data_IF_904552632097
#
_entry.id   IF_904552632097
#
_cell.length_a   1.000
_cell.length_b   1.000
_cell.length_c   1.000
_cell.angle_alpha   90.00
_cell.angle_beta   90.00
_cell.angle_gamma   90.00
#
_symmetry.space_group_name_H-M   'P 1'
#
loop_
_entity.id
_entity.type
_entity.pdbx_description
1 polymer ?
#
# COMPACT_ATOMS: atom_id res chain seq x y z
N UNK A 1 -17.25 11.90 1.41
CA UNK A 1 -16.51 11.76 2.81
C UNK A 1 -15.59 10.75 2.40
N UNK A 2 -14.45 10.95 2.97
CA UNK A 2 -13.30 9.49 3.01
C UNK A 2 -13.80 7.98 3.06
N UNK A 3 -14.61 7.74 3.68
CA UNK A 3 -15.82 6.07 3.47
C UNK A 3 -16.14 6.25 1.94
N UNK A 4 -16.34 7.29 1.30
CA UNK A 4 -17.22 7.35 -0.04
C UNK A 4 -16.63 6.80 -1.13
N UNK A 5 -15.23 8.25 -0.93
CA UNK A 5 -13.57 8.21 -1.66
C UNK A 5 -13.42 6.57 -1.75
N UNK A 6 -13.06 6.35 -0.60
CA UNK A 6 -12.49 4.48 -0.26
C UNK A 6 -13.58 3.61 -1.34
N UNK A 7 -14.63 3.50 -0.98
CA UNK A 7 -15.59 2.48 -1.40
C UNK A 7 -15.72 2.92 -3.25
N UNK A 8 -15.48 3.92 -3.44
CA UNK A 8 -15.41 4.56 -5.06
C UNK A 8 -14.46 3.97 -5.42
N UNK A 9 -12.82 3.81 -4.95
CA UNK A 9 -11.86 3.20 -5.17
C UNK A 9 -11.61 2.19 -5.53
N UNK A 10 -12.49 1.27 -4.35
CA UNK A 10 -12.45 -0.16 -4.25
C UNK A 10 -13.22 -0.96 -5.75
N UNK A 11 -14.32 -0.21 -5.87
CA UNK A 11 -15.27 -0.51 -6.85
C UNK A 11 -14.46 -0.99 -8.13
N UNK A 12 -14.21 0.93 -8.14
CA UNK A 12 -13.22 1.39 -10.15
C UNK A 12 -12.28 -0.31 -9.87
N UNK A 13 -11.29 -0.12 -8.92
CA UNK A 13 -9.78 -1.13 -9.08
C UNK A 13 -10.46 -2.80 -9.57
N UNK A 14 -11.43 -3.02 -8.15
CA UNK A 14 -12.19 -4.29 -8.68
C UNK A 14 -12.67 -4.73 -10.22
N UNK A 15 -13.16 -3.74 -10.77
CA UNK A 15 -14.02 -4.01 -12.38
C UNK A 15 -12.66 -4.12 -13.21
N UNK A 16 -11.52 -3.53 -13.12
CA UNK A 16 -10.49 -3.37 -13.59
C UNK A 16 -9.47 -4.32 -13.29
N UNK A 17 -9.81 -5.19 -12.31
CA UNK A 17 -8.82 -6.09 -12.05
C UNK A 17 -7.24 -6.01 -11.46
N UNK A 18 -7.43 -4.39 -10.88
CA UNK A 18 -6.25 -4.00 -9.94
C UNK A 18 -6.47 -4.52 -8.88
N UNK A 19 -4.99 -4.39 -7.79
CA UNK A 19 -4.82 -4.63 -6.55
C UNK A 19 -4.47 -6.47 -6.37
N UNK A 20 -4.40 -7.56 -6.96
CA UNK A 20 -3.88 -8.57 -6.71
C UNK A 20 -2.95 -8.67 -6.39
N UNK A 21 -2.33 -9.05 -5.34
CA UNK A 21 -1.03 -9.61 -4.88
C UNK A 21 -0.97 -11.37 -3.99
N UNK A 22 -0.20 -12.19 -4.93
CA UNK A 22 -0.04 -13.21 -4.17
C UNK A 22 1.66 -13.35 -3.83
N UNK A 23 2.24 -13.73 -2.60
CA UNK A 23 3.15 -13.75 -1.78
C UNK A 23 3.46 -14.31 -0.50
N UNK A 24 4.45 -15.23 -0.62
CA UNK A 24 4.95 -15.64 0.89
C UNK A 24 5.12 -14.90 1.88
N UNK A 25 5.10 -14.24 2.88
CA UNK A 25 5.24 -13.54 3.96
C UNK A 25 5.82 -14.49 5.18
N UNK A 26 6.43 -13.41 5.83
CA UNK A 26 6.92 -14.07 7.44
C UNK A 26 6.06 -13.97 8.46
N UNK A 27 5.91 -14.62 8.81
CA UNK A 27 4.60 -14.43 10.19
C UNK A 27 5.51 -14.14 11.30
N UNK A 28 4.90 -13.15 12.11
CA UNK A 28 5.79 -12.49 13.57
C UNK A 28 6.19 -14.20 14.66
N UNK A 29 5.54 -15.28 14.52
CA UNK A 29 5.67 -16.58 15.25
C UNK A 29 6.61 -17.50 14.33
N UNK A 30 7.84 -16.75 13.27
CA UNK A 30 8.69 -17.83 13.10
C UNK A 30 8.05 -18.65 12.23
N UNK A 31 6.85 -18.52 11.25
CA UNK A 31 6.52 -19.38 10.48
C UNK A 31 6.62 -18.48 9.01
N UNK A 32 6.03 -19.22 8.09
CA UNK A 32 6.08 -18.70 6.89
C UNK A 32 4.83 -19.02 5.88
N UNK A 33 3.64 -18.44 5.58
CA UNK A 33 2.55 -17.87 4.71
C UNK A 33 2.32 -17.65 2.91
N UNK A 34 1.71 -18.56 3.16
CA UNK A 34 1.09 -17.93 1.18
C UNK A 34 -0.23 -17.71 1.42
N UNK A 35 -0.07 -15.79 0.97
CA UNK A 35 -1.48 -15.03 1.02
C UNK A 35 -1.34 -14.61 -0.34
N UNK A 36 -2.87 -14.81 -0.61
CA UNK A 36 -3.61 -14.06 -1.59
C UNK A 36 -4.58 -12.94 -1.51
N UNK A 37 -3.94 -11.52 -1.59
CA UNK A 37 -4.65 -10.40 -1.25
C UNK A 37 -5.22 -9.56 -2.34
N UNK A 38 -6.58 -8.78 -1.90
CA UNK A 38 -6.90 -8.12 -3.23
C UNK A 38 -7.49 -6.64 -2.24
N UNK A 39 -6.70 -6.19 -2.89
CA UNK A 39 -6.51 -4.54 -2.39
C UNK A 39 -6.87 -3.34 -3.42
N UNK A 40 -7.76 -3.46 -4.36
CA UNK A 40 -7.93 -2.31 -5.42
C UNK A 40 -8.04 -1.12 -4.98
N UNK A 41 -8.48 -0.70 -4.27
CA UNK A 41 -8.35 0.82 -3.57
C UNK A 41 -7.44 1.48 -3.12
N UNK A 42 -6.40 0.49 -2.19
CA UNK A 42 -5.48 0.99 -1.15
C UNK A 42 -4.26 0.82 -2.86
N UNK A 43 -4.40 0.02 -3.40
CA UNK A 43 -3.04 0.25 -4.43
C UNK A 43 -3.53 1.42 -5.24
N UNK A 44 -4.14 1.53 -5.77
CA UNK A 44 -4.86 2.96 -6.53
C UNK A 44 -4.42 4.03 -5.35
N UNK A 45 -5.00 4.42 -4.49
CA UNK A 45 -4.62 5.18 -3.46
C UNK A 45 -3.11 5.39 -2.87
N UNK A 46 -2.37 4.34 -3.12
CA UNK A 46 -0.83 4.40 -2.54
C UNK A 46 -0.34 4.61 -3.77
N UNK A 47 -0.52 4.11 -4.84
CA UNK A 47 0.34 4.64 -6.05
C UNK A 47 0.03 6.12 -6.35
N UNK A 48 -1.08 6.66 -6.44
CA UNK A 48 -1.48 8.30 -6.39
C UNK A 48 -0.79 9.04 -5.24
N UNK A 49 -0.64 8.66 -4.29
CA UNK A 49 0.12 9.35 -3.23
C UNK A 49 1.81 9.11 -3.16
N UNK A 50 2.22 8.10 -3.58
CA UNK A 50 3.67 8.18 -4.27
C UNK A 50 4.03 9.15 -5.08
N UNK A 51 3.12 9.35 -5.76
CA UNK A 51 3.16 10.10 -7.11
C UNK A 51 3.52 11.56 -6.32
N UNK A 52 2.65 11.90 -5.74
CA UNK A 52 2.21 13.48 -5.51
C UNK A 52 3.58 14.03 -4.41
N UNK A 53 3.75 12.59 -3.74
CA UNK A 53 5.19 13.07 -2.93
C UNK A 53 6.36 13.04 -3.98
N UNK A 54 6.61 12.93 -5.03
CA UNK A 54 7.69 13.30 -5.65
C UNK A 54 7.63 14.77 -6.49
N UNK A 55 6.83 15.70 -6.20
CA UNK A 55 6.67 16.84 -6.41
C UNK A 55 6.21 17.70 -4.89
N UNK A 56 6.13 17.12 -4.18
CA UNK A 56 5.30 17.86 -2.86
C UNK A 56 6.79 17.60 -2.01
N UNK A 57 7.74 16.86 -1.83
CA UNK A 57 8.15 16.36 -0.78
C UNK A 57 9.72 16.54 -0.89
N UNK A 58 9.96 17.09 0.25
CA UNK A 58 11.70 17.37 0.20
C UNK A 58 12.31 16.17 -0.05
N UNK A 59 13.58 16.63 -0.76
CA UNK A 59 14.11 15.30 -0.58
C UNK A 59 14.77 14.22 0.13
N UNK A 60 15.45 15.30 1.26
CA UNK A 60 16.15 14.66 2.61
C UNK A 60 14.67 13.95 2.88
N UNK A 61 13.29 14.44 3.26
CA UNK A 61 12.85 13.92 3.71
C UNK A 61 12.18 12.91 3.82
N UNK A 62 12.09 12.85 2.09
CA UNK A 62 11.82 11.44 1.11
C UNK A 62 12.80 10.47 1.64
N UNK A 63 14.01 10.76 1.50
CA UNK A 63 14.89 9.57 2.07
C UNK A 63 15.11 9.28 3.19
N UNK A 64 14.86 9.60 4.73
CA UNK A 64 14.39 9.31 5.91
C UNK A 64 13.24 8.98 5.92
N UNK A 65 11.77 9.26 5.50
CA UNK A 65 11.14 8.15 4.86
C UNK A 65 10.95 6.90 4.58
N UNK A 66 11.58 6.79 3.49
CA UNK A 66 11.82 5.54 2.83
C UNK A 66 12.62 4.18 3.64
N UNK A 67 14.05 5.14 4.45
CA UNK A 67 14.06 4.53 5.34
C UNK A 67 13.56 3.91 6.59
N UNK A 68 12.49 4.88 7.10
CA UNK A 68 12.19 4.58 8.21
C UNK A 68 10.45 3.14 7.81
N UNK A 69 9.98 3.22 6.58
CA UNK A 69 9.07 2.56 5.54
C UNK A 69 9.01 1.05 5.75
N UNK A 70 10.12 -0.06 5.99
CA UNK A 70 10.08 -1.24 6.85
C UNK A 70 9.63 -1.34 7.78
N UNK A 71 10.43 -0.31 8.92
CA UNK A 71 10.26 -0.51 10.50
C UNK A 71 8.98 0.02 10.80
N UNK A 72 8.19 0.65 10.23
CA UNK A 72 6.44 1.40 10.32
C UNK A 72 5.90 0.08 9.40
N UNK A 73 5.95 -1.18 8.44
CA UNK A 73 4.93 -2.14 8.09
C UNK A 73 5.54 -2.92 9.31
N UNK A 74 6.78 -3.38 9.90
CA UNK A 74 7.00 -4.53 10.79
C UNK A 74 5.79 -4.16 11.76
N UNK A 75 5.50 -2.88 12.06
CA UNK A 75 5.02 -2.41 13.42
C UNK A 75 3.17 -2.77 13.63
N UNK A 76 3.43 -3.02 12.18
CA UNK A 76 1.55 -3.17 11.52
C UNK A 76 1.51 -4.73 11.69
#
# INVERSE_FOLDING_TARGET
>A
APLELFVYLNRLGSENGIGLLDMVENRYVGIKSRGIYETPGATILHIAHQDIEGIAMDREVMRLRNMLTPKFSELV
#
